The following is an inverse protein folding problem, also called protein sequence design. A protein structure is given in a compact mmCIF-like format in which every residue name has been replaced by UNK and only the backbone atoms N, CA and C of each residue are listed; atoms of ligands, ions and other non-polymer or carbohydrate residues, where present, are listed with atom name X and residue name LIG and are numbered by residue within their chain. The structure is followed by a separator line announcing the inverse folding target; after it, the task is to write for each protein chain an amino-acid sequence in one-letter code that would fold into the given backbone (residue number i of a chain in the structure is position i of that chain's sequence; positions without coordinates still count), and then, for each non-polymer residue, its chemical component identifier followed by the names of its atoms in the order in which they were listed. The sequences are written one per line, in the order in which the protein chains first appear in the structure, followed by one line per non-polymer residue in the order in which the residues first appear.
data_IF_151717695274
#
_entry.id   IF_151717695274
#
_cell.length_a   1.000
_cell.length_b   1.000
_cell.length_c   1.000
_cell.angle_alpha   90.00
_cell.angle_beta   90.00
_cell.angle_gamma   90.00
#
_symmetry.space_group_name_H-M   'P 1'
#
loop_
_entity.id
_entity.type
_entity.pdbx_description
1 polymer ?
#
# COMPACT_ATOMS: atom_id res chain seq x y z
N UNK A 1 -12.43 46.15 8.29
CA UNK A 1 -13.67 45.01 8.79
C UNK A 1 -12.79 44.19 8.58
N UNK A 2 -12.37 42.93 9.18
CA UNK A 2 -12.36 41.48 9.11
C UNK A 2 -12.90 40.96 8.31
N UNK A 3 -13.13 40.28 7.38
CA UNK A 3 -13.69 39.23 6.33
C UNK A 3 -14.02 37.92 6.90
N UNK A 4 -15.36 37.63 7.32
CA UNK A 4 -15.89 36.16 7.98
C UNK A 4 -15.09 35.16 7.37
N UNK A 5 -14.04 34.23 7.63
CA UNK A 5 -13.28 33.15 7.25
C UNK A 5 -14.71 32.38 7.00
N UNK A 6 -15.08 31.94 5.49
CA UNK A 6 -16.05 31.14 5.07
C UNK A 6 -15.22 29.60 5.20
N UNK A 7 -15.54 28.76 6.42
CA UNK A 7 -14.40 27.39 6.03
C UNK A 7 -15.28 26.35 4.86
N UNK A 8 -15.01 26.31 3.90
CA UNK A 8 -15.14 24.92 2.93
C UNK A 8 -14.26 23.48 2.93
N UNK A 9 -15.07 22.58 3.33
CA UNK A 9 -14.30 21.10 3.45
C UNK A 9 -13.72 21.08 2.33
N UNK A 10 -12.60 20.43 2.68
CA UNK A 10 -11.14 20.40 1.66
C UNK A 10 -12.04 19.23 0.69
N UNK A 11 -12.49 18.34 1.42
CA UNK A 11 -13.01 17.09 0.11
C UNK A 11 -13.90 17.35 -1.04
N UNK A 12 -14.49 18.95 -0.76
CA UNK A 12 -15.57 19.25 -1.88
C UNK A 12 -14.67 20.59 -2.47
N UNK A 13 -13.40 20.85 -2.29
CA UNK A 13 -12.70 21.71 -3.33
C UNK A 13 -11.88 20.33 -4.09
N UNK A 14 -11.92 19.34 -3.86
CA UNK A 14 -10.86 18.71 -4.37
C UNK A 14 -11.93 17.97 -5.05
N UNK A 15 -12.76 17.44 -5.12
CA UNK A 15 -14.31 17.39 -6.07
C UNK A 15 -14.45 18.33 -7.06
N UNK A 16 -14.72 19.66 -6.91
CA UNK A 16 -14.71 20.80 -8.08
C UNK A 16 -13.41 20.58 -9.01
N UNK A 17 -12.43 20.67 -8.25
CA UNK A 17 -11.13 20.52 -9.02
C UNK A 17 -11.04 19.53 -10.15
N UNK A 18 -11.53 18.25 -9.42
CA UNK A 18 -11.67 17.25 -10.33
C UNK A 18 -12.52 17.17 -11.37
N UNK A 19 -13.91 17.79 -11.26
CA UNK A 19 -14.74 18.11 -11.90
C UNK A 19 -14.42 18.77 -13.33
N UNK A 20 -12.81 19.48 -13.48
CA UNK A 20 -13.09 20.31 -15.39
C UNK A 20 -13.93 21.74 -14.82
N UNK A 21 -14.43 21.86 -13.60
CA UNK A 21 -14.78 23.19 -13.71
C UNK A 21 -13.86 24.68 -13.85
N UNK A 22 -14.07 25.49 -14.30
CA UNK A 22 -13.67 26.39 -14.05
C UNK A 22 -13.12 27.24 -13.11
N UNK A 23 -11.86 28.21 -12.97
CA UNK A 23 -11.94 28.65 -11.15
C UNK A 23 -12.98 30.06 -11.51
N UNK A 24 -13.50 30.43 -11.71
CA UNK A 24 -14.79 31.25 -11.88
C UNK A 24 -16.08 30.66 -11.78
N UNK A 25 -16.47 29.72 -12.11
CA UNK A 25 -17.50 28.74 -11.77
C UNK A 25 -17.26 28.36 -10.44
N UNK A 26 -15.76 27.35 -10.37
CA UNK A 26 -15.85 26.90 -8.87
C UNK A 26 -15.98 27.81 -7.77
N UNK A 27 -15.60 29.41 -7.48
CA UNK A 27 -15.37 30.49 -6.99
C UNK A 27 -16.94 30.94 -6.56
N UNK A 28 -17.79 31.28 -7.90
CA UNK A 28 -19.53 30.99 -7.45
C UNK A 28 -19.72 30.25 -7.25
N UNK A 29 -19.83 29.15 -7.54
CA UNK A 29 -20.26 27.65 -6.67
C UNK A 29 -20.21 27.81 -5.12
N UNK A 30 -19.10 28.31 -4.67
CA UNK A 30 -18.38 28.30 -3.38
C UNK A 30 -18.76 29.29 -2.54
N UNK A 31 -19.22 30.33 -3.45
CA UNK A 31 -19.61 31.64 -2.81
C UNK A 31 -18.18 32.71 -2.36
N UNK A 32 -16.74 32.13 -2.97
CA UNK A 32 -16.10 33.02 -2.45
C UNK A 32 -15.10 33.62 -3.73
N UNK A 33 -14.02 34.98 -3.29
CA UNK A 33 -13.75 35.19 -4.80
C UNK A 33 -12.43 34.34 -5.04
N UNK A 34 -12.14 34.67 -6.68
CA UNK A 34 -11.27 33.66 -7.67
C UNK A 34 -9.84 33.99 -6.37
N UNK A 35 -9.53 35.04 -5.69
CA UNK A 35 -8.14 35.26 -5.37
C UNK A 35 -7.91 34.11 -4.25
N UNK A 36 -9.06 34.11 -3.07
CA UNK A 36 -9.09 33.39 -2.42
C UNK A 36 -9.49 31.97 -2.76
N UNK A 37 -10.11 31.32 -3.56
CA UNK A 37 -9.59 30.33 -4.35
C UNK A 37 -8.42 29.67 -4.61
N UNK A 38 -7.94 30.38 -5.31
CA UNK A 38 -6.32 30.43 -6.16
C UNK A 38 -5.55 30.20 -4.84
N UNK A 39 -5.49 30.78 -3.60
CA UNK A 39 -4.76 30.76 -2.93
C UNK A 39 -4.91 29.34 -2.09
N UNK A 40 -6.37 28.65 -1.94
CA UNK A 40 -6.88 27.21 -1.33
C UNK A 40 -6.18 26.38 -2.10
N UNK A 41 -6.42 25.97 -3.62
CA UNK A 41 -5.92 25.00 -4.40
C UNK A 41 -4.04 25.66 -4.26
N UNK A 42 -3.64 26.64 -3.95
CA UNK A 42 -2.07 26.62 -3.89
C UNK A 42 -1.71 25.87 -2.40
N UNK A 43 -2.17 26.10 -1.61
CA UNK A 43 -1.73 25.16 0.03
C UNK A 43 -2.50 23.92 -0.14
N UNK A 44 -4.02 23.82 -0.77
CA UNK A 44 -3.62 21.50 -1.33
C UNK A 44 -2.39 21.31 -1.80
N UNK A 45 -2.56 21.81 -3.52
CA UNK A 45 -1.47 21.52 -4.22
C UNK A 45 -0.23 21.12 -3.11
N UNK A 46 0.21 21.88 -2.32
CA UNK A 46 1.42 21.90 -1.90
C UNK A 46 1.68 20.80 -0.52
N UNK A 47 0.38 21.02 0.48
CA UNK A 47 -0.04 19.78 0.96
C UNK A 47 0.25 18.38 0.32
N UNK A 48 -0.36 18.01 -0.88
CA UNK A 48 -0.60 16.96 -1.69
C UNK A 48 1.24 16.88 -2.07
N UNK A 49 2.01 17.66 -2.32
CA UNK A 49 3.33 17.46 -2.97
C UNK A 49 4.19 16.82 -1.71
N UNK A 50 3.86 17.45 -0.83
CA UNK A 50 4.54 17.09 0.39
C UNK A 50 4.38 15.62 1.35
N UNK A 51 3.28 15.75 0.69
CA UNK A 51 2.72 13.92 1.14
C UNK A 51 3.30 13.36 0.23
N UNK A 52 3.26 13.61 -1.23
CA UNK A 52 3.45 12.53 -1.66
C UNK A 52 5.12 12.45 -2.11
N UNK A 53 5.62 13.57 -1.83
CA UNK A 53 7.42 13.71 -1.32
C UNK A 53 7.56 12.16 -0.46
N UNK A 54 6.65 12.56 0.65
CA UNK A 54 7.06 12.01 1.90
C UNK A 54 7.10 10.39 1.53
N UNK A 55 5.77 10.34 0.54
CA UNK A 55 5.41 8.34 0.64
C UNK A 55 6.66 7.87 -0.73
N UNK A 56 7.20 8.69 -1.05
CA UNK A 56 8.28 8.51 -2.59
C UNK A 56 9.42 8.00 -1.22
N UNK A 57 9.79 9.58 -0.30
CA UNK A 57 11.07 9.13 0.57
C UNK A 57 10.63 7.90 1.43
N UNK A 58 9.39 7.62 1.99
CA UNK A 58 8.70 6.37 2.91
C UNK A 58 9.04 4.70 2.37
N UNK A 59 8.67 4.69 0.83
CA UNK A 59 9.21 3.85 -0.22
C UNK A 59 10.44 2.99 -0.49
N UNK A 60 10.98 4.09 -0.63
CA UNK A 60 12.43 3.94 -0.59
C UNK A 60 13.33 3.68 0.98
N UNK A 61 13.10 4.34 1.84
CA UNK A 61 13.54 3.83 2.94
C UNK A 61 13.01 2.56 3.37
N UNK A 62 11.82 1.96 2.87
CA UNK A 62 11.33 1.15 3.41
C UNK A 62 12.03 0.11 2.28
N UNK A 63 12.10 -0.29 1.04
CA UNK A 63 13.44 -0.96 0.29
C UNK A 63 14.15 -1.12 1.39
N UNK A 64 15.03 0.30 1.53
CA UNK A 64 16.64 0.17 2.14
C UNK A 64 16.58 -0.74 3.48
N UNK A 65 15.58 -1.04 4.24
CA UNK A 65 15.43 -1.30 5.45
C UNK A 65 15.18 -2.86 5.18
N UNK A 66 14.53 -3.13 4.09
CA UNK A 66 14.32 -4.90 3.88
C UNK A 66 15.32 -5.38 3.44
N UNK A 67 16.16 -4.70 2.36
CA UNK A 67 17.82 -5.14 1.68
C UNK A 67 18.72 -5.28 3.06
N UNK A 68 18.75 -4.62 4.19
CA UNK A 68 19.08 -4.31 4.65
C UNK A 68 18.97 -6.14 6.10
N UNK A 69 17.57 -6.48 5.55
CA UNK A 69 17.07 -7.72 6.60
C UNK A 69 17.53 -8.80 6.30
N UNK A 70 16.95 -8.63 4.44
CA UNK A 70 17.96 -9.86 3.67
C UNK A 70 18.99 -10.12 4.08
N UNK A 71 19.87 -9.15 3.90
CA UNK A 71 21.24 -8.89 4.14
C UNK A 71 22.01 -9.48 5.75
N UNK A 72 21.53 -9.23 6.27
CA UNK A 72 21.06 -9.84 7.74
C UNK A 72 20.91 -11.21 8.11
N UNK A 73 20.03 -11.99 7.30
CA UNK A 73 19.93 -13.17 7.01
C UNK A 73 20.92 -14.49 6.40
N UNK A 74 21.91 -14.60 6.93
CA UNK A 74 22.70 -15.59 6.30
C UNK A 74 22.90 -17.47 6.82
N UNK A 75 23.33 -18.46 6.09
CA UNK A 75 23.12 -19.41 5.93
C UNK A 75 23.13 -19.90 7.66
N UNK A 76 25.00 -19.20 8.61
CA UNK A 76 24.87 -19.72 9.65
C UNK A 76 23.85 -19.64 10.38
N UNK A 77 23.23 -18.15 10.46
CA UNK A 77 21.96 -17.71 11.19
C UNK A 77 20.75 -18.81 11.11
N UNK A 78 20.26 -18.92 10.08
CA UNK A 78 20.03 -20.14 9.55
C UNK A 78 19.52 -21.41 10.29
N UNK A 79 21.31 -22.20 9.64
CA UNK A 79 21.48 -23.19 11.05
C UNK A 79 21.03 -23.12 12.39
N UNK A 80 21.66 -21.98 13.20
CA UNK A 80 21.60 -21.84 14.53
C UNK A 80 20.30 -21.39 15.34
N UNK A 81 19.84 -21.24 14.07
CA UNK A 81 17.72 -20.81 14.94
C UNK A 81 17.02 -21.76 15.28
N UNK A 82 16.50 -21.71 16.10
CA UNK A 82 15.77 -23.07 16.83
C UNK A 82 14.24 -23.35 15.86
N UNK A 83 14.32 -24.62 16.04
CA UNK A 83 13.20 -25.15 15.11
C UNK A 83 12.07 -24.43 14.86
N UNK A 84 11.48 -24.74 16.45
CA UNK A 84 10.02 -23.24 16.58
C UNK A 84 10.48 -21.94 15.44
N UNK A 85 11.40 -21.06 15.30
CA UNK A 85 11.70 -19.93 14.44
C UNK A 85 11.61 -20.69 13.20
N UNK A 86 12.39 -21.15 13.03
CA UNK A 86 11.93 -21.93 11.25
C UNK A 86 11.05 -22.30 10.93
N UNK A 87 10.37 -23.34 11.70
CA UNK A 87 8.73 -23.28 11.34
C UNK A 87 7.82 -22.41 11.16
N UNK A 88 8.05 -21.20 11.88
CA UNK A 88 7.12 -20.53 12.08
C UNK A 88 7.93 -19.08 10.53
N UNK A 89 8.90 -19.18 10.24
CA UNK A 89 9.69 -18.34 9.19
C UNK A 89 8.88 -18.66 7.59
N UNK A 90 8.93 -20.49 7.73
CA UNK A 90 8.40 -21.53 7.02
C UNK A 90 7.07 -20.54 6.41
N UNK A 91 5.92 -21.07 7.22
CA UNK A 91 4.96 -20.69 7.64
C UNK A 91 4.14 -19.32 6.89
N UNK A 92 4.97 -18.65 7.41
CA UNK A 92 5.03 -16.94 6.44
C UNK A 92 5.51 -17.02 5.15
N UNK A 93 6.57 -17.77 4.61
CA UNK A 93 6.78 -17.23 3.40
C UNK A 93 5.67 -18.65 2.46
N UNK A 94 5.33 -18.73 3.03
CA UNK A 94 4.07 -20.11 2.46
C UNK A 94 3.05 -19.65 2.33
N UNK A 95 2.75 -18.51 3.43
CA UNK A 95 1.56 -17.77 3.20
C UNK A 95 1.35 -16.56 2.44
N UNK A 96 2.64 -16.10 2.28
CA UNK A 96 3.16 -15.20 1.28
C UNK A 96 2.72 -15.61 -0.38
N UNK A 97 3.35 -17.24 -0.54
CA UNK A 97 3.67 -17.68 -1.71
C UNK A 97 2.02 -18.03 -2.69
N UNK A 98 1.12 -18.29 -1.07
CA UNK A 98 0.04 -18.38 -1.39
C UNK A 98 -0.72 -17.22 -2.46
N UNK A 99 -0.67 -16.10 -1.00
CA UNK A 99 -1.27 -14.56 -1.30
C UNK A 99 -0.61 -13.90 -2.87
N UNK A 100 0.50 -14.26 -3.48
CA UNK A 100 1.07 -14.12 -4.43
C UNK A 100 0.52 -14.69 -5.84
N UNK A 101 0.40 -16.36 -5.33
CA UNK A 101 -0.57 -17.08 -6.65
C UNK A 101 -1.86 -16.89 -7.04
N UNK A 102 -2.22 -15.89 -6.03
CA UNK A 102 -4.20 -15.67 -5.89
C UNK A 102 -5.00 -16.86 -5.03
N UNK A 103 -3.92 -18.37 -4.42
CA UNK A 103 -4.40 -19.16 -3.87
C UNK A 103 -5.16 -18.36 -2.38
N UNK A 104 -6.41 -18.56 -1.93
CA UNK A 104 -6.50 -18.10 -0.73
C UNK A 104 -5.49 -19.01 0.42
N UNK A 105 -5.24 -18.28 1.01
CA UNK A 105 -4.63 -18.32 2.50
C UNK A 105 -5.45 -18.70 3.66
N UNK A 106 -5.94 -19.94 3.03
CA UNK A 106 -6.64 -21.02 4.11
C UNK A 106 -6.20 -21.86 4.48
N UNK A 107 -5.45 -22.65 6.07
CA UNK A 107 -5.52 -23.54 6.08
C UNK A 107 -4.95 -24.46 5.54
N UNK A 108 -3.94 -24.86 5.37
CA UNK A 108 -2.63 -26.44 5.04
C UNK A 108 -4.07 -27.71 4.56
N UNK A 109 -4.39 -27.61 3.74
CA UNK A 109 -5.87 -28.69 3.15
C UNK A 109 -4.76 -29.68 3.23
N UNK A 110 -4.67 -30.24 4.28
CA UNK A 110 -3.45 -31.75 4.45
C UNK A 110 -4.46 -33.02 3.24
N UNK A 111 -5.51 -32.41 2.77
CA UNK A 111 -6.78 -33.15 1.26
C UNK A 111 -5.69 -32.71 0.39
N UNK A 112 -5.66 -31.62 -0.14
CA UNK A 112 -4.83 -30.90 -1.49
C UNK A 112 -3.41 -31.47 -1.24
N UNK A 113 -2.96 -31.71 -0.33
CA UNK A 113 -1.43 -32.22 -0.15
C UNK A 113 -1.25 -33.76 -0.90
N UNK A 114 -2.32 -34.07 0.24
CA UNK A 114 -2.79 -35.99 0.20
C UNK A 114 -2.86 -36.00 -2.15
N UNK A 115 -3.60 -35.30 -1.78
CA UNK A 115 -3.99 -35.43 -3.38
C UNK A 115 -3.36 -35.46 -4.62
N UNK A 116 -2.42 -34.28 -4.33
CA UNK A 116 -0.69 -34.00 -5.37
C UNK A 116 0.22 -35.21 -5.16
N UNK A 117 0.12 -35.47 -3.78
CA UNK A 117 1.65 -36.64 -3.85
C UNK A 117 1.00 -37.98 -4.67
N UNK A 118 -0.73 -38.11 -4.52
CA UNK A 118 -1.25 -39.18 -5.00
C UNK A 118 -0.92 -39.27 -6.83
N UNK A 119 -1.24 -37.97 -7.38
CA UNK A 119 -1.13 -38.00 -8.75
C UNK A 119 -0.09 -38.20 -8.92
N UNK A 120 1.32 -37.43 -8.12
CA UNK A 120 2.49 -38.01 -8.92
C UNK A 120 2.88 -39.40 -8.62
N UNK A 121 2.60 -40.09 -7.93
CA UNK A 121 2.82 -41.49 -7.95
C UNK A 121 2.56 -42.22 -8.64
N UNK A 122 0.98 -42.08 -9.79
CA UNK A 122 0.29 -42.58 -10.47
C UNK A 122 0.98 -41.91 -12.16
N UNK A 123 1.53 -41.04 -12.09
CA UNK A 123 2.34 -40.40 -13.34
C UNK A 123 3.69 -41.15 -13.23
N UNK A 124 4.20 -41.58 -12.20
CA UNK A 124 5.26 -42.56 -12.25
C UNK A 124 5.50 -44.07 -12.25
N UNK A 125 3.76 -44.68 -12.42
CA UNK A 125 3.66 -46.00 -12.24
C UNK A 125 3.28 -46.14 -13.95
N UNK A 126 3.06 -45.78 -15.04
CA UNK A 126 3.17 -45.26 -16.62
C UNK A 126 4.30 -45.39 -17.03
#
# INVERSE_FOLDING_TARGET
MARKKIDIPTDRLHALVSSGMTQKEMAQELGISIPTLSRRIADLRMQEGVLRDFREVRALNLTALQARVLEAITPEKIENASLGELAKALKILFDQEQALTGKPTGEFDLAAYLTEIDRRKRSQSN
#
